data_IF_069227055128
#
_entry.id   IF_069227055128
#
_cell.length_a   1.000
_cell.length_b   1.000
_cell.length_c   1.000
_cell.angle_alpha   90.00
_cell.angle_beta   90.00
_cell.angle_gamma   90.00
#
_symmetry.space_group_name_H-M   'P 1'
#
loop_
_entity.id
_entity.type
_entity.pdbx_description
1 polymer ?
#
# COMPACT_ATOMS: atom_id res chain seq x y z
N UNK A 1 -21.27 0.34 -20.51
CA UNK A 1 -20.97 1.16 -19.06
C UNK A 1 -19.74 2.00 -19.21
N UNK A 2 -19.48 3.12 -19.15
CA UNK A 2 -18.66 3.79 -19.04
C UNK A 2 -18.17 4.60 -17.63
N UNK A 3 -16.99 4.46 -16.98
CA UNK A 3 -16.92 5.52 -15.78
C UNK A 3 -15.98 6.75 -16.24
N UNK A 4 -16.82 8.04 -16.14
CA UNK A 4 -16.34 9.49 -16.08
C UNK A 4 -15.74 9.65 -15.08
N UNK A 5 -14.11 10.11 -15.10
CA UNK A 5 -13.51 10.94 -13.93
C UNK A 5 -13.76 12.11 -14.24
N UNK A 6 -14.19 13.42 -13.37
CA UNK A 6 -13.97 14.48 -13.28
C UNK A 6 -13.21 15.21 -12.01
N UNK A 7 -12.39 15.98 -12.51
CA UNK A 7 -11.14 16.67 -12.15
C UNK A 7 -11.69 17.85 -11.45
N UNK A 8 -11.00 18.38 -9.89
CA UNK A 8 -11.24 19.53 -9.41
C UNK A 8 -10.53 20.45 -10.27
N UNK A 9 -11.48 21.82 -10.81
CA UNK A 9 -11.24 22.91 -11.72
C UNK A 9 -9.56 23.74 -11.51
N UNK A 10 -9.32 23.64 -10.02
CA UNK A 10 -7.82 24.10 -9.68
C UNK A 10 -7.16 22.88 -10.18
N UNK A 11 -7.47 21.54 -10.17
CA UNK A 11 -6.51 20.97 -10.78
C UNK A 11 -6.06 21.07 -12.19
N UNK A 12 -6.53 21.59 -12.95
CA UNK A 12 -6.59 22.11 -14.72
C UNK A 12 -6.28 20.67 -15.33
N UNK A 13 -7.00 19.42 -14.77
CA UNK A 13 -6.68 18.57 -15.34
C UNK A 13 -8.46 18.42 -15.97
N UNK A 14 -8.49 17.48 -17.40
CA UNK A 14 -9.32 17.61 -18.23
C UNK A 14 -9.95 16.53 -17.48
N UNK A 15 -11.56 16.23 -17.66
CA UNK A 15 -12.09 14.83 -17.74
C UNK A 15 -11.90 13.67 -18.29
N UNK A 16 -11.76 12.62 -17.66
CA UNK A 16 -11.27 11.15 -18.52
C UNK A 16 -12.51 10.04 -18.34
N UNK A 17 -12.59 9.55 -19.05
CA UNK A 17 -13.45 8.47 -19.79
C UNK A 17 -12.36 6.94 -19.16
N UNK A 18 -12.99 5.98 -18.78
CA UNK A 18 -12.70 4.92 -18.54
C UNK A 18 -13.61 3.72 -19.03
N UNK A 19 -13.24 2.74 -19.69
CA UNK A 19 -14.62 1.70 -19.99
C UNK A 19 -14.72 1.03 -18.29
N UNK A 20 -16.05 0.07 -18.36
CA UNK A 20 -16.06 -0.15 -16.92
C UNK A 20 -15.41 -1.23 -16.37
N UNK A 21 -15.02 -2.45 -17.62
CA UNK A 21 -14.15 -3.50 -17.81
C UNK A 21 -12.55 -3.32 -17.18
N UNK A 22 -11.64 -2.04 -17.58
CA UNK A 22 -10.58 -1.37 -17.03
C UNK A 22 -11.19 -0.68 -15.91
N UNK A 23 -11.56 -0.52 -15.27
CA UNK A 23 -11.39 0.53 -14.09
C UNK A 23 -11.63 -0.53 -13.03
N UNK A 24 -10.16 -1.15 -12.69
CA UNK A 24 -9.94 -2.06 -12.15
C UNK A 24 -9.00 -1.48 -10.53
N UNK A 25 -9.39 -1.58 -9.69
CA UNK A 25 -8.70 -1.63 -8.14
C UNK A 25 -7.63 -2.61 -7.39
N UNK A 26 -8.11 -3.66 -7.91
CA UNK A 26 -7.18 -5.11 -7.43
C UNK A 26 -7.68 -6.04 -8.73
N UNK A 27 -6.18 -7.38 -8.64
CA UNK A 27 -6.99 -8.40 -9.57
C UNK A 27 -7.47 -9.56 -8.82
N UNK A 28 -8.10 -10.28 -9.83
CA UNK A 28 -8.50 -11.78 -9.37
C UNK A 28 -7.58 -12.94 -8.82
N UNK A 29 -8.31 -13.61 -8.15
CA UNK A 29 -7.56 -14.86 -7.60
C UNK A 29 -7.91 -16.20 -8.28
N UNK A 30 -7.22 -17.09 -8.80
CA UNK A 30 -7.38 -18.18 -9.27
C UNK A 30 -7.50 -19.93 -8.86
N UNK A 31 -8.45 -20.42 -9.49
CA UNK A 31 -9.67 -21.42 -9.00
C UNK A 31 -8.81 -22.28 -9.21
N UNK A 32 -7.99 -22.78 -9.19
CA UNK A 32 -7.10 -24.13 -9.36
C UNK A 32 -5.75 -24.40 -8.74
N UNK A 33 -6.28 -25.31 -7.47
CA UNK A 33 -5.03 -25.98 -6.98
C UNK A 33 -5.71 -27.32 -5.92
N UNK A 34 -5.16 -28.70 -6.66
CA UNK A 34 -5.27 -29.77 -5.70
C UNK A 34 -3.66 -30.29 -5.72
N UNK A 35 -3.59 -30.77 -3.96
CA UNK A 35 -1.88 -31.08 -3.96
C UNK A 35 -1.31 -32.46 -4.11
N UNK A 36 0.20 -31.88 -4.70
CA UNK A 36 1.04 -32.86 -4.80
C UNK A 36 1.72 -33.61 -3.92
N UNK A 37 1.96 -34.58 -4.16
CA UNK A 37 3.00 -35.65 -3.00
C UNK A 37 4.14 -35.12 -3.16
N UNK A 38 5.00 -34.26 -3.79
CA UNK A 38 6.03 -33.34 -4.16
C UNK A 38 5.37 -32.06 -4.20
N UNK A 39 5.19 -31.12 -3.34
CA UNK A 39 4.58 -29.67 -3.70
C UNK A 39 5.10 -29.12 -4.50
N UNK A 40 6.88 -29.08 -4.85
CA UNK A 40 7.63 -28.26 -5.50
C UNK A 40 8.18 -29.33 -6.61
N UNK A 41 7.33 -30.43 -7.10
CA UNK A 41 8.12 -31.07 -8.08
C UNK A 41 6.77 -30.94 -9.15
N UNK A 42 6.58 -31.06 -10.49
CA UNK A 42 7.75 -30.49 -11.37
C UNK A 42 8.60 -29.64 -11.48
N UNK A 43 7.80 -29.07 -10.89
CA UNK A 43 8.33 -27.70 -11.39
C UNK A 43 9.55 -26.36 -10.88
N UNK A 44 10.35 -26.95 -9.68
CA UNK A 44 11.54 -26.59 -9.06
C UNK A 44 12.26 -28.27 -8.73
N UNK A 45 13.58 -27.94 -9.24
CA UNK A 45 14.70 -29.02 -9.08
C UNK A 45 15.14 -29.06 -7.64
N UNK A 46 15.60 -28.36 -6.88
CA UNK A 46 15.83 -27.60 -5.72
C UNK A 46 14.78 -27.63 -4.55
N UNK A 47 14.47 -28.00 -3.67
CA UNK A 47 13.89 -27.54 -2.63
C UNK A 47 13.78 -26.35 -1.82
N UNK A 48 15.51 -25.96 -2.09
CA UNK A 48 15.67 -25.00 -1.22
C UNK A 48 15.02 -23.41 -2.08
N UNK A 49 15.30 -23.48 -3.69
CA UNK A 49 14.51 -22.67 -4.51
C UNK A 49 13.01 -22.81 -4.17
N UNK A 50 12.28 -24.09 -4.31
CA UNK A 50 11.11 -23.80 -3.65
C UNK A 50 10.74 -23.27 -2.49
N UNK A 51 11.31 -23.38 -1.28
CA UNK A 51 11.28 -22.77 -0.40
C UNK A 51 11.50 -21.19 0.02
N UNK A 52 12.68 -20.83 -0.58
CA UNK A 52 12.14 -19.41 -1.05
C UNK A 52 11.44 -18.45 -1.98
N UNK A 53 10.65 -19.29 -3.09
CA UNK A 53 9.70 -18.95 -3.71
C UNK A 53 8.28 -19.02 -2.95
N UNK A 54 7.71 -20.43 -2.19
CA UNK A 54 7.19 -20.32 -1.00
C UNK A 54 7.01 -19.24 -0.04
N UNK A 55 8.00 -18.92 0.46
CA UNK A 55 8.13 -17.58 1.13
C UNK A 55 7.90 -16.13 0.15
N UNK A 56 8.36 -16.18 -0.87
CA UNK A 56 7.65 -14.78 -1.40
C UNK A 56 6.38 -14.89 -1.71
N UNK A 57 5.74 -15.71 -2.14
CA UNK A 57 4.07 -16.19 -1.93
C UNK A 57 3.39 -16.00 -0.54
N UNK A 58 4.08 -17.00 0.60
CA UNK A 58 3.05 -16.35 1.77
C UNK A 58 3.39 -15.03 2.17
N UNK A 59 4.16 -14.38 1.57
CA UNK A 59 4.29 -12.95 2.27
C UNK A 59 3.72 -11.98 0.99
N UNK A 60 2.99 -12.73 0.08
CA UNK A 60 2.24 -11.92 -1.42
C UNK A 60 3.27 -10.92 -1.76
N UNK A 61 4.46 -11.14 -2.72
CA UNK A 61 5.37 -10.42 -3.16
C UNK A 61 4.43 -10.01 -4.58
N UNK A 62 4.83 -8.81 -5.02
CA UNK A 62 4.36 -8.98 -6.51
C UNK A 62 5.62 -9.02 -7.19
N UNK A 63 5.18 -9.34 -8.52
CA UNK A 63 6.70 -9.85 -9.89
C UNK A 63 7.61 -9.29 -9.44
N UNK A 64 7.66 -7.56 -9.01
CA UNK A 64 8.86 -6.39 -8.98
C UNK A 64 9.19 -7.27 -8.11
N UNK A 65 8.91 -7.23 -7.26
CA UNK A 65 9.34 -7.58 -5.16
C UNK A 65 9.81 -8.87 -5.30
N UNK A 66 9.54 -10.08 -6.32
CA UNK A 66 9.82 -11.51 -6.34
C UNK A 66 11.27 -11.10 -7.05
N UNK A 67 11.34 -10.86 -8.47
CA UNK A 67 12.54 -10.84 -9.16
C UNK A 67 13.65 -9.85 -8.08
N UNK A 68 13.30 -8.83 -7.74
CA UNK A 68 14.41 -8.01 -6.89
C UNK A 68 14.80 -8.99 -5.51
N UNK A 69 13.56 -9.64 -5.00
CA UNK A 69 14.39 -10.71 -3.86
C UNK A 69 15.27 -11.71 -4.59
N UNK A 70 15.14 -12.74 -5.55
CA UNK A 70 15.89 -13.76 -6.16
C UNK A 70 17.43 -12.80 -6.77
N UNK A 71 17.25 -11.33 -7.21
CA UNK A 71 18.45 -10.77 -7.32
C UNK A 71 19.34 -10.55 -6.16
N UNK A 72 19.10 -10.19 -4.69
CA UNK A 72 19.31 -10.43 -3.79
C UNK A 72 20.01 -11.45 -3.07
N UNK A 73 19.44 -12.74 -3.20
CA UNK A 73 19.71 -13.59 -3.15
C UNK A 73 21.12 -14.45 -4.25
N UNK A 74 21.11 -14.05 -5.50
CA UNK A 74 22.62 -14.23 -6.14
C UNK A 74 23.21 -13.56 -6.05
N UNK A 75 23.27 -11.68 -5.81
CA UNK A 75 24.11 -11.32 -5.67
C UNK A 75 25.16 -11.76 -3.85
N UNK A 76 23.70 -11.95 -2.97
CA UNK A 76 24.59 -12.96 -1.41
C UNK A 76 25.45 -14.12 -1.88
N UNK A 77 25.17 -14.68 -3.21
CA UNK A 77 26.13 -15.98 -3.36
C UNK A 77 26.83 -15.66 -3.78
N UNK A 78 27.55 -14.72 -4.48
CA UNK A 78 28.36 -14.04 -5.30
C UNK A 78 29.27 -13.56 -4.68
N UNK A 79 29.38 -13.59 -3.20
CA UNK A 79 30.98 -13.16 -2.37
C UNK A 79 30.91 -11.69 -2.74
N UNK A 80 30.18 -10.62 -2.92
CA UNK A 80 30.32 -9.22 -3.52
C UNK A 80 30.19 -8.54 -1.85
N UNK A 81 28.60 -8.84 -1.60
CA UNK A 81 28.30 -8.25 -0.08
C UNK A 81 27.67 -9.28 1.15
N UNK A 82 28.97 -9.24 1.90
CA UNK A 82 28.36 -10.03 3.31
C UNK A 82 27.00 -10.21 3.88
N UNK A 83 26.08 -10.25 3.97
CA UNK A 83 24.80 -9.94 4.69
C UNK A 83 25.38 -10.45 6.32
N UNK A 84 25.65 -9.39 6.90
CA UNK A 84 25.80 -9.67 8.38
C UNK A 84 24.60 -9.88 9.61
N UNK A 85 23.25 -9.37 9.08
CA UNK A 85 22.38 -10.02 10.09
C UNK A 85 21.64 -11.52 10.03
N UNK A 86 21.83 -11.95 11.05
CA UNK A 86 21.75 -13.40 10.40
C UNK A 86 20.11 -13.79 11.35
N UNK A 87 20.14 -12.68 12.33
CA UNK A 87 18.86 -13.15 13.04
C UNK A 87 17.84 -11.38 12.93
N UNK A 88 16.48 -11.77 12.63
CA UNK A 88 15.26 -10.86 12.78
C UNK A 88 15.97 -10.17 14.14
N UNK A 89 16.34 -10.18 15.25
CA UNK A 89 17.06 -9.68 16.03
C UNK A 89 17.78 -8.45 15.86
N UNK A 90 18.81 -8.79 15.14
CA UNK A 90 19.86 -7.45 14.20
C UNK A 90 19.35 -6.91 13.31
N UNK A 91 18.16 -7.40 12.55
CA UNK A 91 17.59 -6.41 11.89
C UNK A 91 16.85 -5.38 12.20
N UNK A 92 15.86 -6.13 13.84
CA UNK A 92 14.86 -5.16 14.51
C UNK A 92 16.13 -3.47 15.19
N UNK A 93 17.24 -4.31 15.56
CA UNK A 93 18.22 -3.00 16.01
C UNK A 93 18.69 -2.27 14.72
N UNK A 94 18.65 -2.59 13.76
CA UNK A 94 19.31 -1.97 12.59
C UNK A 94 17.84 -0.72 12.09
N UNK A 95 16.76 -1.31 12.24
CA UNK A 95 15.32 -0.52 12.00
C UNK A 95 15.53 0.66 12.94
N UNK A 96 15.38 0.17 14.32
CA UNK A 96 15.55 1.24 15.12
C UNK A 96 16.57 2.12 15.11
N UNK A 97 17.40 1.80 14.96
CA UNK A 97 18.71 2.52 14.83
C UNK A 97 18.06 4.02 13.77
N UNK A 98 17.41 3.30 12.22
CA UNK A 98 17.47 3.82 11.15
C UNK A 98 15.86 4.56 11.51
N UNK A 99 15.02 4.57 12.20
CA UNK A 99 13.62 4.86 12.98
C UNK A 99 14.12 6.08 13.48
N UNK A 100 15.38 6.45 13.99
CA UNK A 100 15.17 8.06 14.42
C UNK A 100 15.86 8.73 13.44
N UNK A 101 15.77 8.71 11.68
CA UNK A 101 15.49 9.21 10.83
C UNK A 101 14.03 9.43 10.74
N UNK A 102 13.38 8.87 10.59
CA UNK A 102 11.93 9.17 10.62
C UNK A 102 10.90 9.67 11.69
N UNK A 103 9.61 10.61 11.15
CA UNK A 103 8.84 11.26 12.21
C UNK A 103 8.40 9.67 13.43
N UNK A 104 9.12 10.62 14.65
CA UNK A 104 9.13 9.44 15.73
C UNK A 104 7.46 9.02 16.45
N UNK A 105 7.16 7.72 17.21
CA UNK A 105 5.64 8.13 17.49
C UNK A 105 5.99 8.70 18.92
N UNK A 106 4.74 9.66 19.07
CA UNK A 106 4.78 9.83 20.55
C UNK A 106 3.61 8.97 21.31
N UNK A 107 3.91 9.23 22.88
CA UNK A 107 2.68 8.14 23.67
C UNK A 107 2.55 9.50 24.54
N UNK A 108 0.95 9.91 24.67
CA UNK A 108 0.01 10.74 25.53
C UNK A 108 -1.04 10.19 26.18
N UNK A 109 -1.34 9.97 27.15
CA UNK A 109 -2.47 9.52 27.93
C UNK A 109 -3.26 10.56 27.82
N UNK A 110 -4.37 10.20 27.34
CA UNK A 110 -6.07 10.87 26.76
C UNK A 110 -6.92 10.55 27.82
N UNK A 111 -7.45 11.14 28.90
CA UNK A 111 -8.71 11.04 29.18
C UNK A 111 -9.64 11.33 28.59
N UNK A 112 -10.38 10.24 28.39
CA UNK A 112 -12.11 10.46 27.60
C UNK A 112 -13.55 10.41 28.74
N UNK A 113 -13.91 11.07 28.79
CA UNK A 113 -15.20 11.25 29.65
C UNK A 113 -16.12 10.44 28.68
N UNK A 114 -16.84 9.20 28.97
CA UNK A 114 -17.91 8.42 28.40
C UNK A 114 -18.82 8.06 29.45
N UNK A 115 -20.21 8.39 29.23
CA UNK A 115 -21.12 7.84 30.09
C UNK A 115 -21.17 8.84 31.56
N UNK A 116 -20.08 9.50 31.53
CA UNK A 116 -19.80 9.87 33.00
C UNK A 116 -18.59 8.83 34.22
N UNK A 117 -17.95 7.72 33.24
CA UNK A 117 -16.62 7.21 33.67
C UNK A 117 -15.94 7.81 32.81
N UNK A 118 -14.79 8.46 33.64
CA UNK A 118 -13.48 8.65 32.87
C UNK A 118 -12.56 7.71 32.45
N UNK A 119 -12.17 7.61 31.11
CA UNK A 119 -11.08 6.35 31.17
C UNK A 119 -9.71 6.98 30.88
N UNK A 120 -8.74 6.33 31.15
CA UNK A 120 -7.71 7.22 30.66
C UNK A 120 -6.92 6.08 29.59
N UNK A 121 -6.67 6.32 28.73
CA UNK A 121 -5.69 5.86 27.28
C UNK A 121 -4.42 6.37 26.86
N UNK A 122 -3.78 5.42 26.68
CA UNK A 122 -2.56 5.26 26.28
C UNK A 122 -2.61 5.43 24.33
N UNK A 123 -1.97 6.54 24.14
CA UNK A 123 -2.36 6.94 22.78
C UNK A 123 -1.11 6.95 22.19
N UNK A 124 -0.78 6.60 21.05
CA UNK A 124 0.48 5.84 20.58
C UNK A 124 0.11 6.87 18.79
N UNK A 125 0.60 7.84 18.59
CA UNK A 125 0.35 8.75 17.27
C UNK A 125 1.98 9.10 16.76
N UNK A 126 1.71 9.46 15.07
CA UNK A 126 2.31 10.82 15.04
C UNK A 126 2.18 11.95 14.86
N UNK A 127 3.42 13.17 14.64
CA UNK A 127 2.57 14.27 14.76
C UNK A 127 1.89 14.09 13.08
N UNK A 128 0.89 14.77 12.91
CA UNK A 128 0.56 14.15 11.66
C UNK A 128 0.88 15.32 10.72
N UNK A 129 1.43 16.58 11.07
CA UNK A 129 1.78 17.80 9.93
C UNK A 129 3.45 16.97 10.13
N UNK A 130 3.92 16.65 10.89
CA UNK A 130 5.85 16.14 10.87
C UNK A 130 5.72 14.68 9.42
N UNK A 131 4.61 14.34 9.98
CA UNK A 131 4.80 12.63 9.39
C UNK A 131 3.82 12.68 7.74
N UNK A 132 2.99 13.70 7.48
CA UNK A 132 2.86 14.36 6.02
C UNK A 132 3.94 15.29 5.58
N UNK A 133 4.44 16.22 5.64
CA UNK A 133 5.49 16.55 5.32
C UNK A 133 6.94 15.51 5.04
N UNK A 134 6.79 14.25 5.76
CA UNK A 134 8.02 13.25 5.28
C UNK A 134 7.24 12.28 4.02
N UNK A 135 5.55 12.12 4.18
CA UNK A 135 5.41 11.37 3.15
C UNK A 135 5.20 12.14 1.82
N UNK A 136 4.83 13.49 1.73
CA UNK A 136 5.41 14.52 0.73
C UNK A 136 6.12 14.48 0.48
N UNK A 137 7.54 14.51 0.98
CA UNK A 137 8.96 14.18 -0.08
C UNK A 137 9.28 12.84 -0.30
N UNK A 138 8.56 11.20 0.17
CA UNK A 138 9.15 10.40 -0.50
C UNK A 138 8.50 10.77 -1.93
N UNK A 139 10.11 11.01 -2.98
CA UNK A 139 9.38 10.20 -4.10
C UNK A 139 8.97 9.08 -4.76
N UNK A 140 8.95 8.23 -4.14
CA UNK A 140 8.08 6.83 -4.05
C UNK A 140 6.46 6.84 -3.73
N UNK A 141 5.95 8.08 -2.75
CA UNK A 141 4.66 7.84 -2.05
C UNK A 141 4.16 9.13 -2.30
N UNK A 142 4.74 10.02 -2.62
CA UNK A 142 4.26 11.42 -3.39
C UNK A 142 2.98 11.04 -4.68
N UNK A 143 3.70 10.11 -5.64
CA UNK A 143 2.63 10.12 -7.25
C UNK A 143 1.27 9.41 -6.74
N UNK A 144 1.13 8.15 -5.35
CA UNK A 144 0.36 7.93 -5.30
C UNK A 144 -0.94 8.85 -4.45
N UNK A 145 -0.69 10.27 -3.68
CA UNK A 145 -1.21 11.73 -2.98
C UNK A 145 -2.21 11.45 -4.12
N UNK A 146 -4.03 11.13 -3.89
CA UNK A 146 -4.55 12.15 -4.47
C UNK A 146 -5.10 13.39 -3.96
N UNK A 147 -4.15 14.59 -4.06
CA UNK A 147 -4.76 15.91 -3.16
C UNK A 147 -5.92 16.85 -4.39
N UNK A 148 -6.21 16.28 -5.00
CA UNK A 148 -7.20 16.74 -5.71
C UNK A 148 -8.54 16.03 -5.47
N UNK A 149 -9.81 16.87 -5.30
CA UNK A 149 -10.79 16.48 -5.56
C UNK A 149 -11.34 15.63 -6.91
N UNK A 150 -12.40 14.79 -6.90
CA UNK A 150 -12.69 14.49 -8.23
C UNK A 150 -14.27 13.88 -7.87
N UNK A 151 -15.05 13.74 -9.21
CA UNK A 151 -16.18 13.47 -8.97
C UNK A 151 -16.03 12.25 -10.51
N UNK A 152 -16.41 10.86 -9.56
CA UNK A 152 -16.99 9.35 -10.60
C UNK A 152 -18.57 9.76 -10.80
N UNK A 153 -18.71 9.55 -12.01
CA UNK A 153 -19.93 9.04 -12.47
C UNK A 153 -19.97 7.79 -13.00
N UNK A 154 -21.09 6.76 -13.26
CA UNK A 154 -20.74 5.60 -14.17
C UNK A 154 -22.18 6.03 -14.89
N UNK A 155 -22.02 5.98 -16.53
CA UNK A 155 -23.16 5.65 -17.32
C UNK A 155 -23.96 4.12 -17.29
N UNK A 156 -25.23 4.76 -17.10
CA UNK A 156 -26.35 3.73 -16.91
C UNK A 156 -27.00 3.48 -18.07
N UNK A 157 -26.33 4.06 -19.56
CA UNK A 157 -27.50 3.32 -20.66
C UNK A 157 -28.04 5.13 -21.32
N UNK A 158 -28.48 6.13 -19.84
CA UNK A 158 -29.31 7.09 -20.73
C UNK A 158 -28.76 8.06 -20.25
N UNK A 159 -28.06 8.62 -18.87
CA UNK A 159 -27.12 9.50 -18.41
C UNK A 159 -25.84 8.81 -17.69
N UNK A 160 -24.67 9.48 -17.21
CA UNK A 160 -24.10 9.60 -16.09
C UNK A 160 -24.43 10.17 -14.65
N UNK A 161 -24.93 9.05 -13.89
CA UNK A 161 -24.95 9.02 -12.62
C UNK A 161 -23.76 8.99 -11.47
N UNK A 162 -23.63 10.09 -10.84
CA UNK A 162 -23.13 10.29 -9.62
C UNK A 162 -22.90 9.35 -8.61
N UNK A 163 -21.81 8.45 -8.67
CA UNK A 163 -21.52 7.93 -6.99
C UNK A 163 -19.81 8.19 -6.26
N UNK A 164 -20.04 7.43 -5.13
CA UNK A 164 -18.91 7.89 -3.92
C UNK A 164 -17.98 6.64 -3.68
N UNK A 165 -16.80 6.66 -3.85
CA UNK A 165 -15.82 5.51 -3.71
C UNK A 165 -14.84 6.10 -2.58
N UNK A 166 -14.37 6.87 -2.75
CA UNK A 166 -13.26 7.67 -1.58
C UNK A 166 -13.79 8.38 -0.94
N UNK A 167 -13.33 9.21 -0.31
CA UNK A 167 -13.18 10.46 0.63
C UNK A 167 -13.17 11.58 -0.23
N UNK A 168 -11.78 11.28 -1.11
CA UNK A 168 -11.64 12.20 -1.91
C UNK A 168 -12.61 12.98 -3.21
N UNK A 169 -13.62 11.62 -3.52
CA UNK A 169 -14.53 12.00 -4.02
C UNK A 169 -15.72 12.67 -3.86
N UNK A 170 -15.94 12.50 -2.41
CA UNK A 170 -16.93 13.04 -1.52
C UNK A 170 -17.10 14.69 -2.28
N UNK A 171 -18.65 15.40 -1.61
CA UNK A 171 -19.15 16.57 -2.18
C UNK A 171 -17.85 17.92 -1.76
N UNK A 172 -18.14 16.95 0.08
CA UNK A 172 -17.41 18.60 0.71
C UNK A 172 -15.62 18.53 0.59
N UNK A 173 -15.21 17.51 0.05
CA UNK A 173 -13.92 17.66 -0.19
C UNK A 173 -13.95 18.71 -1.26
N UNK A 174 -14.46 18.41 -3.02
CA UNK A 174 -14.84 19.46 -3.31
C UNK A 174 -14.89 20.52 -3.57
N UNK A 175 -15.77 20.73 -2.54
CA UNK A 175 -16.30 22.25 -2.14
C UNK A 175 -14.94 23.05 -1.16
N UNK A 176 -13.98 22.58 -0.26
CA UNK A 176 -13.36 22.56 0.51
C UNK A 176 -12.18 23.01 -0.60
N UNK A 177 -12.17 22.52 -1.66
CA UNK A 177 -10.86 22.71 -2.57
C UNK A 177 -11.25 24.36 -3.48
N UNK A 178 -10.59 24.84 -2.71
CA UNK A 178 -10.31 26.73 -3.85
C UNK A 178 -9.20 26.93 -4.62
#
# INVERSE_FOLDING_TARGET
DDIRVEHHPHSERPPQMFPFDKFQQYPAPDPEHVPSQKPWSPYFDLRLEFEIVELALETGMTVEQTDHFLELIHRACQEQDVITSVKHEDIRLKWEAACVRATPFKKEEVKALYEGVTGEYDVHYHNIWEWTKELLRDPRMFPQFTLDAQRLSKYNGDRFVRFFDKPYTADKFWEFQV
#
